data_IF_718243730862
#
_entry.id   IF_718243730862
#
_cell.length_a   1.000
_cell.length_b   1.000
_cell.length_c   1.000
_cell.angle_alpha   90.00
_cell.angle_beta   90.00
_cell.angle_gamma   90.00
#
_symmetry.space_group_name_H-M   'P 1'
#
loop_
_entity.id
_entity.type
_entity.pdbx_description
1 polymer ?
#
# COMPACT_ATOMS: atom_id res chain seq x y z
N UNK A 1 -4.16 15.44 -20.49
CA UNK A 1 -3.56 15.95 -19.16
C UNK A 1 -2.96 14.54 -18.04
N UNK A 2 -1.73 14.84 -17.95
CA UNK A 2 -0.82 14.07 -17.06
C UNK A 2 -1.52 13.89 -15.90
N UNK A 3 -1.48 12.94 -14.95
CA UNK A 3 -1.56 13.00 -13.37
C UNK A 3 -0.79 13.64 -12.68
N UNK A 4 -0.95 14.42 -11.81
CA UNK A 4 -0.70 15.19 -10.62
C UNK A 4 0.26 15.07 -9.90
N UNK A 5 0.87 15.34 -9.24
CA UNK A 5 2.14 14.76 -8.21
C UNK A 5 0.87 14.26 -7.21
N UNK A 6 -0.01 15.46 -6.49
CA UNK A 6 -0.67 14.59 -5.40
C UNK A 6 -1.30 13.62 -5.95
N UNK A 7 -2.33 13.41 -6.67
CA UNK A 7 -3.12 12.03 -7.36
C UNK A 7 -1.96 11.10 -7.24
N UNK A 8 -0.48 10.76 -8.04
CA UNK A 8 0.17 10.20 -8.28
C UNK A 8 0.44 9.71 -6.47
N UNK A 9 0.91 10.54 -5.75
CA UNK A 9 0.96 10.26 -4.47
C UNK A 9 -0.05 9.84 -3.77
N UNK A 10 -1.24 9.55 -3.63
CA UNK A 10 -2.52 9.10 -3.43
C UNK A 10 -2.79 8.15 -4.01
N UNK A 11 -2.61 7.71 -5.34
CA UNK A 11 -1.99 6.31 -5.75
C UNK A 11 -0.91 5.72 -5.70
N UNK A 12 -0.34 6.01 -5.02
CA UNK A 12 1.22 5.32 -4.44
C UNK A 12 0.66 5.06 -3.06
N UNK A 13 0.02 5.82 -2.42
CA UNK A 13 0.04 5.25 -1.26
C UNK A 13 -1.10 4.17 -1.33
N UNK A 14 -2.29 4.39 -1.72
CA UNK A 14 -3.39 3.79 -1.90
C UNK A 14 -2.66 1.75 -2.22
N UNK A 15 -1.68 1.89 -3.38
CA UNK A 15 -1.20 0.66 -4.08
C UNK A 15 -0.08 -0.37 -2.65
N UNK A 16 0.67 0.54 -2.13
CA UNK A 16 1.16 0.47 -1.17
C UNK A 16 0.51 -0.60 -0.05
N UNK A 17 -0.59 0.58 0.69
CA UNK A 17 -1.52 -0.03 1.54
C UNK A 17 -1.99 -1.61 1.01
N UNK A 18 -2.66 -1.57 -0.15
CA UNK A 18 -3.10 -2.45 -0.45
C UNK A 18 -2.10 -3.77 -1.10
N UNK A 19 -0.88 -3.72 -0.96
CA UNK A 19 0.13 -4.76 -1.33
C UNK A 19 0.78 -4.91 0.39
N UNK A 20 0.71 -4.24 1.11
CA UNK A 20 0.95 -4.93 2.36
C UNK A 20 -0.18 -4.84 3.50
N UNK A 21 -1.33 -4.96 3.08
CA UNK A 21 -2.63 -5.09 3.89
C UNK A 21 -2.43 -3.92 4.91
N UNK A 22 -1.80 -2.94 5.15
CA UNK A 22 -1.90 -1.56 5.85
C UNK A 22 -3.24 -1.15 5.30
N UNK A 23 -4.20 -0.58 6.69
CA UNK A 23 -5.33 0.34 7.02
C UNK A 23 -4.85 2.31 6.75
N UNK A 24 -5.90 2.68 6.96
CA UNK A 24 -5.68 4.63 6.90
C UNK A 24 -5.50 4.73 8.42
N UNK A 25 -6.20 3.54 9.19
CA UNK A 25 -5.84 3.97 10.50
C UNK A 25 -4.24 3.33 11.00
N UNK A 26 -3.57 3.07 10.49
CA UNK A 26 -2.22 2.51 11.04
C UNK A 26 -1.40 3.40 10.60
N UNK A 27 -1.70 4.40 8.94
CA UNK A 27 -1.25 5.31 8.40
C UNK A 27 -1.15 6.55 9.02
N UNK A 28 -2.66 6.30 10.10
CA UNK A 28 -2.48 7.67 10.72
C UNK A 28 -1.69 7.34 12.09
N UNK A 29 -1.76 6.25 12.73
CA UNK A 29 -0.87 6.01 13.69
C UNK A 29 0.53 6.76 13.48
N UNK A 30 1.09 6.24 12.33
CA UNK A 30 2.67 6.25 11.63
C UNK A 30 3.05 8.30 11.63
N UNK A 31 1.77 8.95 11.18
CA UNK A 31 1.63 10.23 11.10
C UNK A 31 1.27 10.71 12.87
N UNK A 32 0.46 10.57 13.66
CA UNK A 32 0.28 10.99 15.01
C UNK A 32 -1.24 11.97 14.71
N UNK A 33 -1.81 11.76 13.75
CA UNK A 33 -3.51 11.78 13.33
C UNK A 33 -4.53 11.28 13.54
N UNK A 34 -5.82 12.15 12.82
CA UNK A 34 -6.95 11.39 13.37
C UNK A 34 -7.13 10.11 11.98
N UNK A 35 -7.68 9.14 11.82
CA UNK A 35 -7.65 8.16 10.45
C UNK A 35 -8.60 8.89 9.34
N UNK A 36 -9.43 10.18 9.83
CA UNK A 36 -10.76 10.62 9.55
C UNK A 36 -9.62 11.91 8.17
N UNK A 37 -8.30 12.35 8.85
CA UNK A 37 -7.63 13.24 8.25
C UNK A 37 -6.78 12.07 7.16
N UNK A 38 -6.99 11.35 7.26
CA UNK A 38 -6.00 10.38 5.76
C UNK A 38 -6.85 10.02 5.28
N UNK A 39 -7.94 9.90 5.30
CA UNK A 39 -9.19 9.75 4.65
C UNK A 39 -9.16 10.59 3.82
N UNK A 40 -9.12 12.17 3.97
CA UNK A 40 -9.24 13.15 3.39
C UNK A 40 -8.36 13.68 2.60
N UNK A 41 -6.83 13.30 2.96
CA UNK A 41 -5.90 13.42 2.17
C UNK A 41 -6.19 12.38 0.99
N UNK A 42 -6.61 11.32 1.39
CA UNK A 42 -7.02 10.23 -0.15
C UNK A 42 -7.82 10.57 -0.86
N UNK A 43 -9.25 11.22 -0.43
CA UNK A 43 -10.01 11.81 -1.31
C UNK A 43 -9.62 13.00 -2.23
N UNK A 44 -8.68 13.41 -1.98
CA UNK A 44 -7.68 14.69 -2.07
C UNK A 44 -8.50 16.02 -1.72
N UNK A 45 -9.44 16.06 -0.47
CA UNK A 45 -10.00 17.19 0.23
C UNK A 45 -9.06 17.79 0.67
N UNK A 46 -8.04 17.47 1.56
CA UNK A 46 -6.28 17.87 1.83
C UNK A 46 -5.74 17.03 1.11
N UNK A 47 -4.79 18.50 1.50
CA UNK A 47 -2.72 17.87 1.01
C UNK A 47 -2.14 16.80 2.04
N UNK A 48 -1.09 16.85 1.17
CA UNK A 48 -0.10 16.10 2.07
C UNK A 48 1.35 16.85 2.09
N UNK A 49 1.85 16.92 3.09
CA UNK A 49 2.95 17.60 3.40
C UNK A 49 4.12 16.78 3.23
N UNK A 50 5.02 17.52 3.16
CA UNK A 50 6.61 16.60 2.67
C UNK A 50 6.65 15.83 4.37
N UNK A 51 6.57 16.09 5.04
CA UNK A 51 6.92 15.65 6.25
C UNK A 51 5.96 14.59 6.17
N UNK A 52 4.94 14.27 5.88
CA UNK A 52 3.81 13.38 6.15
C UNK A 52 4.62 12.45 4.90
N UNK A 53 4.96 13.08 3.74
CA UNK A 53 5.40 11.90 2.77
C UNK A 53 7.02 11.16 3.27
N UNK A 54 7.98 12.54 3.75
CA UNK A 54 8.83 11.07 4.27
C UNK A 54 8.52 10.13 5.82
N UNK A 55 7.18 10.53 6.61
CA UNK A 55 7.28 9.48 7.52
C UNK A 55 6.25 8.47 6.86
N UNK A 56 5.49 8.75 5.53
CA UNK A 56 5.23 7.53 4.59
C UNK A 56 6.16 6.56 4.33
N UNK A 57 6.83 7.28 3.73
CA UNK A 57 8.01 6.53 2.91
C UNK A 57 8.77 5.71 4.36
N UNK A 58 9.30 6.40 5.36
CA UNK A 58 9.83 5.77 6.47
C UNK A 58 8.79 4.52 6.85
N UNK A 59 7.50 4.60 7.38
CA UNK A 59 7.14 3.59 7.63
C UNK A 59 6.74 2.36 6.37
N UNK A 60 6.75 2.70 5.21
CA UNK A 60 6.97 1.60 4.15
C UNK A 60 8.55 0.86 3.92
N UNK A 61 9.30 1.54 4.39
CA UNK A 61 10.71 1.08 4.30
C UNK A 61 11.79 1.55 2.49
N UNK A 62 10.69 2.87 1.93
CA UNK A 62 11.13 3.11 0.59
C UNK A 62 12.09 4.27 0.87
N UNK A 63 12.23 5.15 -0.09
CA UNK A 63 12.83 6.14 -0.51
C UNK A 63 11.94 7.22 -0.99
N UNK A 64 11.93 8.92 0.10
CA UNK A 64 10.45 9.45 -0.41
C UNK A 64 10.19 9.64 -2.24
N UNK A 65 11.69 9.75 -3.06
CA UNK A 65 11.48 10.07 -4.18
C UNK A 65 10.51 8.57 -5.57
N UNK A 66 11.13 7.50 -4.65
CA UNK A 66 10.34 6.24 -5.17
C UNK A 66 9.13 6.82 -4.71
N UNK A 67 8.27 6.95 -3.44
CA UNK A 67 7.12 7.46 -3.60
C UNK A 67 6.76 8.09 -4.69
N UNK A 68 7.40 9.40 -4.68
CA UNK A 68 6.61 10.32 -5.45
C UNK A 68 6.03 9.71 -6.92
N UNK A 69 7.98 9.05 -7.07
CA UNK A 69 7.82 8.44 -8.58
C UNK A 69 6.74 7.97 -9.12
N UNK A 70 5.33 7.74 -8.48
CA UNK A 70 4.33 7.06 -8.19
C UNK A 70 3.89 5.51 -7.82
N UNK A 71 3.23 4.68 -7.98
CA UNK A 71 2.58 3.64 -7.19
C UNK A 71 3.65 2.31 -8.19
N UNK A 72 3.95 2.17 -9.22
CA UNK A 72 5.02 0.99 -9.92
C UNK A 72 5.85 1.12 -8.74
N UNK A 73 6.67 2.43 -9.20
CA UNK A 73 8.39 2.61 -8.54
C UNK A 73 7.72 2.04 -6.96
N UNK A 74 7.08 2.82 -6.32
CA UNK A 74 6.77 2.16 -4.82
C UNK A 74 6.93 1.04 -4.55
N UNK A 75 5.73 0.37 -5.13
CA UNK A 75 5.83 -1.23 -4.92
C UNK A 75 6.36 -1.84 -5.19
N UNK A 76 7.97 -1.37 -6.06
CA UNK A 76 8.92 -1.95 -6.80
C UNK A 76 10.10 -2.27 -5.24
N UNK A 77 10.46 -0.84 -4.63
CA UNK A 77 11.24 -0.44 -3.85
C UNK A 77 10.61 -1.08 -2.54
N UNK A 78 9.64 -1.86 -2.92
CA UNK A 78 8.79 -2.13 -1.53
C UNK A 78 9.79 -3.19 -0.92
N UNK A 79 10.15 -3.94 0.40
CA UNK A 79 11.23 -4.49 0.93
C UNK A 79 10.20 -5.34 0.98
N UNK A 80 10.99 -6.88 0.49
CA UNK A 80 10.17 -8.19 0.23
C UNK A 80 9.13 -9.04 1.33
N UNK A 81 9.77 -8.63 2.68
CA UNK A 81 8.88 -8.96 3.70
C UNK A 81 8.01 -8.31 4.20
N UNK A 82 7.76 -6.99 3.35
CA UNK A 82 6.45 -6.21 3.99
C UNK A 82 5.66 -6.55 2.42
N UNK A 83 5.25 -7.04 1.76
CA UNK A 83 4.16 -7.83 1.03
C UNK A 83 3.66 -8.77 1.72
N UNK A 84 2.13 -8.12 1.74
CA UNK A 84 0.91 -9.20 2.17
C UNK A 84 1.40 -10.67 1.71
N UNK A 85 1.88 -11.56 2.62
CA UNK A 85 1.98 -13.41 2.29
C UNK A 85 0.71 -13.78 1.99
N UNK A 86 0.15 -13.95 1.08
CA UNK A 86 -1.13 -14.55 0.17
C UNK A 86 -1.43 -16.19 0.67
N UNK A 87 -1.76 -16.68 1.40
CA UNK A 87 -1.54 -18.04 1.62
C UNK A 87 -2.42 -18.51 0.43
N UNK A 88 -0.92 -19.25 0.27
CA UNK A 88 -0.88 -20.43 -1.57
C UNK A 88 -2.21 -21.62 -1.34
N UNK A 89 -3.12 -20.90 -1.56
CA UNK A 89 -4.15 -22.04 -1.71
C UNK A 89 -3.51 -23.40 -1.37
N UNK A 90 -3.44 -24.14 -0.16
CA UNK A 90 -3.48 -25.80 -0.41
C UNK A 90 -4.34 -26.44 -0.93
N UNK A 91 -5.00 -26.82 -1.69
CA UNK A 91 -6.17 -27.67 -2.02
C UNK A 91 -7.05 -27.87 -3.28
N UNK A 92 -6.12 -28.63 -4.18
CA UNK A 92 -6.72 -29.71 -5.40
C UNK A 92 -5.77 -30.77 -5.75
N UNK A 93 -5.67 -31.17 -4.68
CA UNK A 93 -4.85 -32.70 -4.60
C UNK A 93 -5.64 -33.63 -3.42
N UNK A 94 -6.95 -33.87 -3.89
CA UNK A 94 -7.68 -35.37 -3.27
C UNK A 94 -8.80 -35.64 -4.12
N UNK A 95 -8.94 -35.63 -5.18
CA UNK A 95 -10.17 -37.08 -5.68
C UNK A 95 -9.98 -37.55 -7.10
N UNK A 96 -9.46 -38.18 -7.07
CA UNK A 96 -8.54 -39.09 -7.73
C UNK A 96 -8.41 -40.49 -7.55
N UNK A 97 -9.23 -41.26 -6.40
CA UNK A 97 -9.27 -42.58 -6.19
C UNK A 97 -10.59 -42.68 -5.52
N UNK A 98 -11.26 -43.47 -6.46
CA UNK A 98 -12.72 -44.06 -6.15
C UNK A 98 -13.86 -44.31 -7.31
N UNK A 99 -13.37 -44.70 -8.03
CA UNK A 99 -14.57 -45.72 -8.83
C UNK A 99 -13.61 -46.70 -9.69
N UNK A 100 -13.79 -48.02 -9.09
CA UNK A 100 -12.91 -49.34 -10.01
C UNK A 100 -14.62 -49.93 -8.54
N UNK A 101 -15.52 -50.58 -9.06
CA UNK A 101 -16.45 -51.36 -8.46
C UNK A 101 -17.37 -51.60 -9.23
#
# INVERSE_FOLDING_TARGET
>A
MGMSSAERLRTAVAALMHVTGDTQAGIAEVLGVDPTQVSRRQSGAAAWSLDDCDAIAGHFGIGVLDLLAGPTRACESLPAGRRRTVPRRRGAETAAKGAAR
#
